data_IF_867151996363
#
_entry.id   IF_867151996363
#
_cell.length_a   1.000
_cell.length_b   1.000
_cell.length_c   1.000
_cell.angle_alpha   90.00
_cell.angle_beta   90.00
_cell.angle_gamma   90.00
#
_symmetry.space_group_name_H-M   'P 1'
#
loop_
_entity.id
_entity.type
_entity.pdbx_description
1 polymer ?
#
# COMPACT_ATOMS: atom_id res chain seq x y z
N UNK A 1 -12.91 9.13 -10.48
CA UNK A 1 -13.68 7.55 -10.89
C UNK A 1 -13.71 6.60 -11.52
N UNK A 2 -14.48 6.95 -12.99
CA UNK A 2 -14.27 5.82 -13.87
C UNK A 2 -12.79 5.94 -14.21
N UNK A 3 -11.91 6.97 -14.12
CA UNK A 3 -10.65 6.61 -14.83
C UNK A 3 -9.97 5.32 -13.62
N UNK A 4 -10.08 5.33 -12.81
CA UNK A 4 -10.20 4.48 -11.89
C UNK A 4 -10.24 2.96 -11.68
N UNK A 5 -11.89 2.74 -12.42
CA UNK A 5 -12.53 1.71 -12.73
C UNK A 5 -11.98 1.35 -13.92
N UNK A 6 -11.96 2.00 -15.05
CA UNK A 6 -11.14 1.98 -16.74
C UNK A 6 -10.20 1.18 -16.22
N UNK A 7 -8.91 1.31 -15.34
CA UNK A 7 -7.72 0.69 -15.16
C UNK A 7 -7.63 -0.50 -14.70
N UNK A 8 -8.94 -0.75 -13.53
CA UNK A 8 -9.41 -1.77 -13.19
C UNK A 8 -10.04 -3.17 -14.26
N UNK A 9 -10.21 -2.74 -15.16
CA UNK A 9 -11.07 -3.06 -16.19
C UNK A 9 -9.90 -3.06 -17.28
N UNK A 10 -8.63 -3.48 -17.20
CA UNK A 10 -7.38 -3.60 -18.00
C UNK A 10 -7.15 -5.08 -18.07
N UNK A 11 -6.88 -6.18 -19.10
CA UNK A 11 -6.35 -6.97 -18.85
C UNK A 11 -4.79 -7.19 -18.09
N UNK A 12 -4.77 -8.13 -17.92
CA UNK A 12 -3.19 -8.19 -16.88
C UNK A 12 -2.60 -8.15 -18.05
N UNK A 13 -1.47 -7.25 -18.31
CA UNK A 13 0.02 -7.58 -18.71
C UNK A 13 1.35 -6.90 -18.33
N UNK A 14 2.22 -8.26 -17.59
CA UNK A 14 3.47 -7.50 -17.03
C UNK A 14 4.69 -6.50 -17.31
N UNK A 15 4.26 -6.73 -18.27
CA UNK A 15 5.22 -4.82 -18.84
C UNK A 15 4.01 -3.68 -18.55
N UNK A 16 3.07 -4.03 -18.85
CA UNK A 16 2.48 -2.46 -18.56
C UNK A 16 1.71 -2.91 -16.60
N UNK A 17 2.02 -3.25 -15.46
CA UNK A 17 1.69 -3.51 -14.59
C UNK A 17 0.94 -2.33 -13.73
N UNK A 18 -0.44 -2.83 -13.26
CA UNK A 18 -1.40 -1.61 -12.74
C UNK A 18 -1.35 -2.52 -11.04
N UNK A 19 -0.60 -1.22 -10.33
CA UNK A 19 -0.07 -1.30 -9.06
C UNK A 19 -0.88 -0.17 -8.17
N UNK A 20 -1.52 -0.57 -7.18
CA UNK A 20 -2.09 0.40 -6.12
C UNK A 20 -0.91 0.26 -4.75
N UNK A 21 -1.36 1.65 -4.71
CA UNK A 21 0.23 2.14 -3.62
C UNK A 21 -1.14 2.61 -2.41
N UNK A 22 -0.81 2.78 -1.56
CA UNK A 22 -1.65 3.17 -0.09
C UNK A 22 -0.30 3.02 0.86
N UNK A 23 -0.37 4.24 2.69
CA UNK A 23 0.20 4.34 2.98
C UNK A 23 -0.31 3.72 4.37
N UNK A 24 -0.22 3.28 5.74
CA UNK A 24 -0.75 3.49 6.74
C UNK A 24 0.05 3.80 7.68
N UNK A 25 0.31 4.76 9.07
CA UNK A 25 0.52 4.67 10.25
C UNK A 25 0.75 3.29 10.56
N UNK A 26 1.60 2.90 11.98
CA UNK A 26 1.78 2.00 12.79
C UNK A 26 2.16 2.38 14.11
N UNK A 27 1.79 2.29 15.30
CA UNK A 27 2.28 2.69 16.50
C UNK A 27 3.00 1.63 17.14
N UNK A 28 4.41 2.32 17.22
CA UNK A 28 5.24 1.09 17.77
C UNK A 28 5.09 0.85 19.34
N UNK A 29 4.50 -0.12 19.69
CA UNK A 29 4.47 -0.49 21.51
C UNK A 29 4.81 -1.55 22.29
N UNK A 30 5.56 -1.75 22.98
CA UNK A 30 5.75 -2.65 24.23
C UNK A 30 5.24 -2.74 24.77
N UNK A 31 5.21 -3.99 25.33
CA UNK A 31 4.35 -4.30 26.57
C UNK A 31 5.61 -4.41 28.06
N UNK A 32 4.99 -3.59 29.25
CA UNK A 32 5.98 -3.25 30.49
C UNK A 32 5.87 -4.15 31.05
N UNK A 33 4.79 -5.48 31.16
CA UNK A 33 4.27 -6.67 32.00
C UNK A 33 4.42 -7.68 30.67
N UNK A 34 4.97 -8.84 30.88
CA UNK A 34 4.53 -9.84 30.27
C UNK A 34 3.33 -10.79 30.14
N UNK A 35 2.78 -10.90 28.92
CA UNK A 35 1.16 -11.43 28.91
C UNK A 35 1.43 -13.04 29.50
N UNK A 36 0.34 -13.40 30.35
CA UNK A 36 0.52 -14.36 30.20
C UNK A 36 -0.83 -15.07 29.86
N UNK A 37 -1.08 -16.64 29.64
CA UNK A 37 -2.47 -17.16 29.52
C UNK A 37 -2.93 -18.14 31.00
N UNK A 38 -4.22 -18.37 31.01
CA UNK A 38 -4.35 -18.37 32.36
C UNK A 38 -4.83 -20.17 31.98
N UNK A 39 -5.29 -20.58 32.79
CA UNK A 39 -5.86 -22.39 32.86
C UNK A 39 -6.79 -22.49 32.23
N UNK A 40 -7.82 -21.71 31.24
CA UNK A 40 -8.88 -21.59 30.60
C UNK A 40 -8.53 -21.34 29.20
N UNK A 41 -7.06 -20.97 28.81
CA UNK A 41 -6.59 -20.12 27.79
C UNK A 41 -6.58 -19.15 27.14
N UNK A 42 -7.15 -18.34 28.53
CA UNK A 42 -7.49 -16.72 27.81
C UNK A 42 -6.15 -16.09 28.25
N UNK A 43 -5.53 -15.62 26.99
CA UNK A 43 -4.45 -14.36 27.76
C UNK A 43 -4.44 -13.37 28.01
N UNK A 44 -4.14 -12.87 29.01
CA UNK A 44 -4.19 -11.33 30.15
C UNK A 44 -2.96 -10.54 29.19
N UNK A 45 -3.32 -9.77 29.10
CA UNK A 45 -2.78 -8.42 28.83
C UNK A 45 -2.51 -7.24 29.19
N UNK A 46 -1.67 -6.88 29.71
CA UNK A 46 -2.08 -5.65 30.81
C UNK A 46 -2.12 -4.37 30.20
N UNK A 47 -2.44 -3.52 30.61
CA UNK A 47 -3.27 -1.78 29.59
C UNK A 47 -2.07 -1.44 29.77
N UNK A 48 -1.36 -1.25 30.47
CA UNK A 48 0.20 -0.54 30.95
C UNK A 48 1.12 -1.08 29.20
N UNK A 49 1.85 0.25 28.05
CA UNK A 49 2.57 -0.05 27.53
C UNK A 49 3.33 1.10 27.17
N UNK A 50 4.56 0.62 26.87
CA UNK A 50 6.05 1.95 26.57
C UNK A 50 5.22 1.82 24.73
N UNK A 51 5.14 3.34 24.74
CA UNK A 51 5.35 4.31 22.97
C UNK A 51 6.68 3.96 22.77
N UNK A 52 6.87 3.79 21.62
CA UNK A 52 8.41 3.18 20.56
C UNK A 52 8.44 4.33 19.84
N UNK A 53 7.33 4.71 19.29
CA UNK A 53 6.91 5.49 18.47
C UNK A 53 6.04 5.45 17.32
N UNK A 54 6.16 5.63 16.01
CA UNK A 54 5.36 5.15 15.02
C UNK A 54 6.52 4.78 13.91
N UNK A 55 6.04 3.89 13.30
CA UNK A 55 6.54 3.62 11.59
C UNK A 55 4.98 3.57 10.30
N UNK A 56 5.45 3.78 9.68
CA UNK A 56 4.64 3.87 8.09
C UNK A 56 4.92 2.63 7.15
N UNK A 57 3.79 1.89 6.67
CA UNK A 57 3.89 0.92 5.73
C UNK A 57 3.12 1.39 4.77
N UNK A 58 4.12 1.42 3.91
CA UNK A 58 3.67 1.41 2.17
C UNK A 58 3.41 0.34 1.83
N UNK A 59 2.23 0.40 1.28
CA UNK A 59 1.61 -1.05 0.56
C UNK A 59 1.94 -0.66 -0.80
N UNK A 60 2.16 -2.02 -1.56
CA UNK A 60 1.90 -1.59 -3.02
C UNK A 60 1.63 -3.36 -3.52
N UNK A 61 0.46 -3.57 -4.10
CA UNK A 61 0.01 -4.29 -4.70
C UNK A 61 -0.40 -4.28 -5.88
N UNK A 62 -0.25 -5.35 -6.79
CA UNK A 62 -0.66 -5.35 -8.29
C UNK A 62 -1.89 -7.01 -8.01
N UNK A 63 -3.13 -6.09 -8.24
CA UNK A 63 -4.27 -6.84 -7.96
C UNK A 63 -4.20 -8.25 -8.89
N UNK A 64 -4.09 -7.84 -10.12
CA UNK A 64 -4.00 -9.08 -11.55
C UNK A 64 -2.86 -9.84 -11.36
N UNK A 65 -1.67 -9.45 -10.90
CA UNK A 65 -0.24 -10.31 -11.33
C UNK A 65 -0.51 -10.84 -9.76
N UNK A 66 -1.08 -10.72 -8.59
CA UNK A 66 -0.94 -11.53 -7.96
C UNK A 66 0.74 -11.29 -6.53
N UNK A 67 0.62 -10.49 -6.97
CA UNK A 67 2.00 -9.46 -6.26
C UNK A 67 1.94 -8.35 -5.16
N UNK A 68 2.46 -8.63 -4.02
CA UNK A 68 2.17 -7.46 -3.21
C UNK A 68 3.74 -7.65 -2.33
N UNK A 69 4.06 -6.00 -2.12
CA UNK A 69 5.19 -5.64 -1.26
C UNK A 69 4.57 -4.47 -0.39
N UNK A 70 5.62 -4.81 0.92
CA UNK A 70 4.98 -3.84 1.88
C UNK A 70 6.33 -3.05 2.42
N UNK A 71 6.66 -1.80 2.30
CA UNK A 71 8.07 -0.83 2.86
C UNK A 71 7.58 -0.78 4.43
N UNK A 72 8.11 -0.32 5.85
CA UNK A 72 7.95 -0.59 6.72
C UNK A 72 9.57 0.68 6.79
N UNK A 73 8.85 1.74 7.09
CA UNK A 73 9.71 3.33 6.91
C UNK A 73 9.59 3.85 8.13
N UNK A 74 10.58 4.51 8.94
CA UNK A 74 10.38 5.65 10.36
C UNK A 74 9.57 6.73 10.13
N UNK A 75 9.65 7.27 8.55
CA UNK A 75 9.01 8.42 8.37
C UNK A 75 8.21 8.70 7.49
N UNK A 76 6.78 9.47 7.06
CA UNK A 76 5.56 9.94 6.47
C UNK A 76 5.95 11.20 5.57
N UNK A 77 6.66 11.42 4.65
CA UNK A 77 6.98 12.59 3.97
C UNK A 77 7.11 12.27 2.43
N UNK A 78 7.31 12.95 1.70
CA UNK A 78 7.69 13.01 0.15
C UNK A 78 9.09 12.42 -0.73
N UNK A 79 10.23 12.70 0.36
CA UNK A 79 11.12 11.79 0.52
C UNK A 79 11.01 10.48 0.64
N UNK A 80 10.21 9.84 1.72
CA UNK A 80 10.03 8.63 1.79
C UNK A 80 9.21 8.07 0.82
N UNK A 81 8.22 8.98 -0.03
CA UNK A 81 7.28 8.18 -0.75
C UNK A 81 8.57 8.23 -2.21
N UNK A 82 9.61 8.84 -2.89
CA UNK A 82 10.09 9.35 -3.83
C UNK A 82 10.88 8.02 -3.86
N UNK A 83 11.90 7.65 -2.63
CA UNK A 83 12.46 6.28 -2.22
C UNK A 83 10.89 4.95 -2.85
N UNK A 84 10.29 4.98 -2.20
CA UNK A 84 9.42 4.02 -1.87
C UNK A 84 8.94 3.94 -3.98
N UNK A 85 8.62 5.18 -4.51
CA UNK A 85 8.52 4.96 -5.84
C UNK A 85 9.45 4.13 -6.90
N UNK A 86 11.02 4.92 -6.28
CA UNK A 86 12.14 4.52 -7.09
C UNK A 86 12.76 2.86 -7.23
N UNK A 87 11.93 2.19 -5.83
CA UNK A 87 12.04 0.91 -5.46
C UNK A 87 10.90 -0.02 -6.56
N UNK A 88 9.91 1.17 -6.51
CA UNK A 88 8.78 -0.01 -6.95
C UNK A 88 9.35 -0.44 -9.14
N UNK A 89 10.13 1.33 -9.23
CA UNK A 89 10.43 1.40 -10.94
C UNK A 89 11.85 0.51 -11.19
N UNK A 90 12.71 0.34 -10.17
CA UNK A 90 13.93 -0.12 -10.43
C UNK A 90 14.07 -1.38 -9.60
N UNK A 91 13.38 -2.12 -8.91
CA UNK A 91 13.47 -3.25 -7.87
C UNK A 91 12.16 -3.85 -7.81
N UNK A 92 10.97 -3.35 -7.61
CA UNK A 92 9.76 -4.47 -8.36
C UNK A 92 9.51 -5.06 -9.82
N UNK A 93 9.68 -3.96 -10.37
CA UNK A 93 9.08 -3.72 -11.94
C UNK A 93 10.74 -3.54 -12.70
N UNK A 94 11.81 -3.81 -12.40
CA UNK A 94 13.06 -3.14 -13.23
C UNK A 94 12.55 -3.41 -15.03
N UNK A 95 11.67 -4.14 -15.04
CA UNK A 95 11.98 -4.74 -16.87
C UNK A 95 10.61 -4.35 -17.43
N UNK A 96 9.06 -3.42 -16.54
CA UNK A 96 7.97 -3.10 -17.47
C UNK A 96 8.25 -1.77 -18.21
N UNK A 97 7.56 -1.60 -18.91
CA UNK A 97 7.65 -0.71 -20.44
C UNK A 97 7.03 0.62 -19.24
N UNK A 98 6.17 0.29 -18.56
CA UNK A 98 5.34 1.52 -17.67
C UNK A 98 4.57 0.76 -16.85
N UNK A 99 4.16 1.61 -15.75
CA UNK A 99 4.10 1.16 -14.54
C UNK A 99 2.21 2.31 -14.20
N UNK A 100 1.30 1.43 -14.21
CA UNK A 100 0.00 2.46 -13.95
C UNK A 100 -0.04 2.41 -12.22
N UNK A 101 0.53 3.41 -11.38
CA UNK A 101 -0.21 3.41 -9.97
C UNK A 101 -1.64 4.31 -9.70
N UNK A 102 -2.03 3.62 -9.33
CA UNK A 102 -2.99 3.73 -8.48
C UNK A 102 -2.98 4.24 -7.12
N UNK A 103 -3.26 5.16 -6.85
CA UNK A 103 -3.03 5.89 -5.54
C UNK A 103 -4.23 6.70 -4.60
N UNK A 104 -4.40 7.31 -3.58
CA UNK A 104 -4.96 8.51 -3.10
C UNK A 104 -3.92 10.15 -3.81
N UNK A 105 -4.59 11.14 -3.64
CA UNK A 105 -3.97 12.83 -3.73
C UNK A 105 -3.70 12.92 -2.60
N UNK A 106 -2.62 12.49 -1.72
CA UNK A 106 -2.31 12.83 -0.47
C UNK A 106 -0.76 14.00 -0.81
N UNK A 107 -1.16 15.21 0.44
CA UNK A 107 0.17 16.10 -0.45
C UNK A 107 1.80 15.26 -0.65
N UNK A 108 1.95 14.54 -0.10
CA UNK A 108 3.56 13.39 0.07
C UNK A 108 3.66 13.15 -1.39
N UNK A 109 2.54 13.01 -2.11
CA UNK A 109 2.73 11.72 -3.66
C UNK A 109 3.35 12.95 -4.44
N UNK A 110 4.42 13.49 -4.42
CA UNK A 110 5.03 13.96 -5.45
C UNK A 110 5.93 13.51 -5.94
N UNK A 111 6.22 13.06 -7.14
CA UNK A 111 6.88 12.59 -8.08
C UNK A 111 8.46 13.74 -8.47
N UNK A 112 8.65 14.58 -8.31
CA UNK A 112 9.24 15.89 -8.53
C UNK A 112 10.44 15.66 -7.09
N UNK A 113 9.73 15.05 -5.84
CA UNK A 113 11.04 14.69 -4.78
C UNK A 113 12.00 13.74 -4.99
N UNK A 114 11.99 12.63 -6.26
CA UNK A 114 12.60 12.24 -6.99
C UNK A 114 14.03 13.20 -7.68
N UNK A 115 13.54 13.92 -8.01
CA UNK A 115 14.49 15.13 -8.27
C UNK A 115 15.58 15.94 -7.51
N UNK A 116 14.47 15.90 -5.94
CA UNK A 116 15.20 16.48 -4.63
C UNK A 116 16.30 14.91 -4.40
N UNK A 117 16.20 14.12 -4.73
CA UNK A 117 16.78 12.65 -4.08
C UNK A 117 17.82 11.92 -5.18
N UNK A 118 18.27 12.08 -6.25
CA UNK A 118 18.82 11.49 -7.58
C UNK A 118 19.13 12.43 -8.32
N UNK A 119 20.50 12.34 -8.66
CA UNK A 119 20.89 12.63 -10.15
C UNK A 119 19.40 12.69 -11.33
N UNK A 120 19.22 14.22 -11.97
CA UNK A 120 18.43 14.42 -13.03
C UNK A 120 18.15 13.20 -14.05
N UNK A 121 19.28 12.63 -14.22
CA UNK A 121 18.40 11.63 -15.12
C UNK A 121 17.87 10.37 -14.86
N UNK A 122 18.53 10.24 -13.46
CA UNK A 122 17.84 8.70 -13.00
C UNK A 122 16.28 9.05 -12.71
N UNK A 123 16.20 10.50 -12.08
CA UNK A 123 15.08 10.50 -11.59
C UNK A 123 14.14 10.96 -12.65
N UNK A 124 14.41 11.19 -13.92
CA UNK A 124 13.67 11.74 -14.94
C UNK A 124 13.07 10.28 -15.63
N UNK A 125 13.82 9.11 -15.68
CA UNK A 125 13.77 7.41 -15.95
C UNK A 125 13.04 6.79 -15.09
N UNK A 126 12.79 6.96 -14.12
CA UNK A 126 12.13 6.86 -13.10
C UNK A 126 10.44 7.32 -13.25
N UNK A 127 10.95 8.75 -13.59
CA UNK A 127 9.21 9.74 -14.02
C UNK A 127 8.65 9.43 -15.29
N UNK A 128 9.34 9.12 -16.63
CA UNK A 128 8.88 8.48 -17.16
C UNK A 128 7.95 7.28 -17.24
N UNK A 129 8.50 6.17 -16.70
CA UNK A 129 7.92 4.79 -16.50
C UNK A 129 6.88 5.16 -15.73
N UNK A 130 6.13 5.59 -14.98
CA UNK A 130 5.12 6.04 -14.03
C UNK A 130 4.12 7.16 -14.32
N UNK A 131 2.82 6.46 -14.82
CA UNK A 131 1.36 6.99 -14.77
C UNK A 131 0.59 6.84 -13.41
N UNK A 132 0.55 8.04 -12.68
CA UNK A 132 -0.39 8.43 -11.90
C UNK A 132 -1.76 7.88 -11.99
N UNK A 133 -2.90 7.39 -11.27
CA UNK A 133 -4.06 7.65 -11.30
C UNK A 133 -4.98 7.42 -9.77
N UNK A 134 -5.06 8.93 -9.64
CA UNK A 134 -5.42 9.37 -8.52
C UNK A 134 -7.15 8.93 -8.46
N UNK A 135 -6.81 8.42 -7.21
CA UNK A 135 -8.61 7.95 -6.79
C UNK A 135 -9.29 9.61 -6.31
N UNK A 136 -10.73 9.52 -6.41
CA UNK A 136 -11.59 10.71 -6.60
C UNK A 136 -11.31 11.12 -4.71
N UNK A 137 -11.09 12.82 -4.26
CA UNK A 137 -11.71 12.94 -3.00
C UNK A 137 -12.54 12.26 -2.41
N UNK A 138 -12.68 11.29 -0.95
CA UNK A 138 -13.03 10.87 -0.38
C UNK A 138 -13.80 9.28 -1.16
N UNK A 139 -13.18 9.18 -2.11
CA UNK A 139 -13.02 7.62 -2.60
C UNK A 139 -12.16 6.87 -2.66
N UNK A 140 -11.44 6.50 -1.32
CA UNK A 140 -10.46 5.89 -0.68
C UNK A 140 -10.89 4.30 -1.15
N UNK A 141 -12.60 3.87 -0.69
CA UNK A 141 -12.79 2.76 -1.09
C UNK A 141 -12.45 2.06 -2.25
N UNK A 142 -12.10 2.76 -3.56
CA UNK A 142 -11.72 2.64 -4.78
C UNK A 142 -10.26 1.68 -4.75
N UNK A 143 -9.31 2.10 -3.93
CA UNK A 143 -7.81 1.73 -4.05
C UNK A 143 -7.64 0.15 -2.94
N UNK A 144 -7.57 -0.32 -3.83
CA UNK A 144 -7.62 -1.93 -3.60
C UNK A 144 -6.25 -2.11 -2.57
N UNK A 145 -5.38 -1.12 -2.58
CA UNK A 145 -4.40 -1.23 -1.49
C UNK A 145 -4.50 -1.11 -0.05
N UNK A 146 -5.85 0.20 -0.11
CA UNK A 146 -6.53 0.20 1.43
C UNK A 146 -6.72 -1.10 1.75
N UNK A 147 -7.66 -2.27 1.05
CA UNK A 147 -8.32 -3.11 1.25
C UNK A 147 -6.97 -4.05 1.73
N UNK A 148 -5.88 -4.44 1.04
CA UNK A 148 -4.65 -5.05 1.71
C UNK A 148 -3.71 -4.68 2.62
N UNK A 149 -4.22 -3.26 3.07
CA UNK A 149 -3.56 -3.12 4.29
C UNK A 149 -4.54 -3.67 5.60
N UNK A 150 -5.85 -3.47 5.25
CA UNK A 150 -6.69 -3.85 5.97
C UNK A 150 -6.67 -5.30 6.29
N UNK A 151 -6.24 -6.29 5.83
CA UNK A 151 -5.89 -7.88 5.49
C UNK A 151 -4.40 -7.32 6.67
N UNK A 152 -3.38 -6.56 6.19
CA UNK A 152 -2.20 -7.07 6.48
C UNK A 152 -2.17 -6.96 8.02
N UNK A 153 -3.07 -5.70 8.82
CA UNK A 153 -3.72 -5.53 9.76
C UNK A 153 -3.93 -6.35 10.71
N UNK A 154 -5.06 -7.24 9.98
CA UNK A 154 -5.37 -8.55 10.88
C UNK A 154 -4.98 -9.53 10.89
N UNK A 155 -4.00 -9.99 9.87
CA UNK A 155 -3.22 -11.40 9.52
C UNK A 155 -1.80 -11.36 9.89
N UNK A 156 -1.35 -10.16 9.40
CA UNK A 156 0.23 -10.41 9.32
C UNK A 156 1.03 -9.53 10.54
N UNK A 157 0.45 -8.78 11.06
CA UNK A 157 1.18 -7.87 12.12
C UNK A 157 0.15 -8.08 13.30
N UNK A 158 1.35 -8.59 14.38
CA UNK A 158 0.57 -8.41 15.89
C UNK A 158 0.13 -7.52 16.40
N UNK A 159 -0.85 -7.53 18.13
CA UNK A 159 -1.40 -5.89 17.61
C UNK A 159 -0.56 -4.79 18.77
N UNK A 160 0.63 -5.52 19.14
CA UNK A 160 1.77 -5.26 20.11
C UNK A 160 3.36 -5.45 19.60
N UNK A 161 3.72 -4.68 18.73
CA UNK A 161 5.14 -4.68 18.08
C UNK A 161 6.07 -3.39 18.70
N UNK A 162 7.12 -3.49 19.54
CA UNK A 162 8.32 -2.38 20.14
C UNK A 162 8.92 -2.04 19.58
N UNK A 163 9.64 -2.60 17.99
CA UNK A 163 10.96 -2.38 17.16
C UNK A 163 9.66 -2.22 16.00
N UNK A 164 10.45 -1.22 14.81
CA UNK A 164 10.61 -1.25 13.22
C UNK A 164 11.26 -2.66 12.76
N UNK A 165 12.66 -3.16 13.44
CA UNK A 165 12.76 -4.28 13.15
C UNK A 165 11.74 -5.36 13.07
N UNK A 166 11.28 -5.79 14.27
CA UNK A 166 9.91 -6.60 14.80
C UNK A 166 8.86 -6.96 13.17
N UNK A 167 8.01 -5.51 13.31
CA UNK A 167 7.83 -4.80 12.57
C UNK A 167 8.20 -4.80 10.79
N UNK A 168 8.91 -5.04 10.44
CA UNK A 168 9.64 -5.53 9.09
C UNK A 168 9.75 -6.81 9.09
N UNK A 169 10.22 -7.90 10.23
CA UNK A 169 9.70 -9.19 9.74
C UNK A 169 8.82 -9.90 9.69
N UNK A 170 7.41 -9.35 10.49
CA UNK A 170 6.19 -9.77 10.63
C UNK A 170 5.26 -9.37 8.96
N UNK A 171 5.72 -8.15 8.67
CA UNK A 171 5.24 -7.31 7.38
C UNK A 171 6.21 -8.18 6.30
N UNK A 172 7.23 -8.93 6.52
CA UNK A 172 7.88 -9.28 5.23
C UNK A 172 7.14 -11.23 5.07
N UNK A 173 7.42 -11.38 6.27
CA UNK A 173 6.83 -12.88 6.56
C UNK A 173 5.44 -13.28 5.77
N UNK A 174 4.16 -11.96 5.97
CA UNK A 174 3.21 -12.39 5.76
C UNK A 174 2.83 -11.94 3.95
N UNK A 175 3.61 -10.75 3.52
CA UNK A 175 3.70 -10.60 2.00
C UNK A 175 4.55 -11.82 1.10
N UNK A 176 5.40 -11.92 1.68
CA UNK A 176 6.28 -13.91 1.28
C UNK A 176 5.20 -14.91 1.41
N UNK A 177 4.60 -15.06 2.22
CA UNK A 177 3.78 -16.18 2.30
C UNK A 177 2.17 -15.84 0.96
N UNK A 178 1.99 -14.69 1.02
CA UNK A 178 0.75 -14.00 0.17
C UNK A 178 1.21 -14.39 -1.11
N UNK A 179 2.65 -14.25 -1.41
CA UNK A 179 2.94 -13.79 -2.63
C UNK A 179 3.26 -15.70 -3.27
N UNK A 180 3.85 -16.15 -2.44
CA UNK A 180 3.56 -18.14 -2.66
C UNK A 180 2.01 -18.17 -2.82
N UNK A 181 1.23 -17.82 -2.58
CA UNK A 181 0.08 -18.67 -2.80
C UNK A 181 -0.75 -17.68 -4.47
N UNK A 182 0.15 -16.63 -5.07
CA UNK A 182 0.16 -16.15 -5.89
C UNK A 182 -1.70 -15.13 -5.89
N UNK A 183 -1.79 -14.70 -4.44
CA UNK A 183 -3.11 -14.76 -4.06
C UNK A 183 -3.59 -12.97 -5.07
N UNK A 184 -4.38 -13.19 -5.82
CA UNK A 184 -5.07 -12.13 -6.89
C UNK A 184 -6.29 -11.56 -5.90
N UNK A 185 -6.12 -10.35 -6.72
CA UNK A 185 -7.60 -9.31 -6.06
C UNK A 185 -8.26 -9.64 -7.46
N UNK A 186 -9.67 -9.90 -7.01
CA UNK A 186 -10.80 -10.38 -8.33
C UNK A 186 -11.36 -8.69 -8.39
N UNK A 187 -11.61 -7.13 -8.79
CA UNK A 187 -12.34 -6.41 -8.90
C UNK A 187 -13.48 -6.70 -9.50
N UNK A 188 -14.52 -6.49 -8.72
CA UNK A 188 -15.84 -7.06 -9.00
C UNK A 188 -16.89 -5.10 -9.43
N UNK A 189 -16.59 -4.05 -9.24
CA UNK A 189 -17.21 -2.83 -9.40
C UNK A 189 -16.66 -2.44 -10.99
N UNK A 190 -18.04 -2.57 -11.93
CA UNK A 190 -17.53 -1.93 -12.99
C UNK A 190 -18.25 -0.29 -13.30
N UNK A 191 -17.57 0.26 -14.19
CA UNK A 191 -17.80 1.91 -14.84
C UNK A 191 -19.56 1.83 -14.45
N UNK A 192 -20.01 0.72 -15.78
CA UNK A 192 -21.58 0.72 -16.06
C UNK A 192 -22.35 0.84 -14.81
N UNK A 193 -22.03 0.19 -13.79
CA UNK A 193 -22.69 -0.09 -11.86
C UNK A 193 -22.50 1.19 -11.46
N UNK A 194 -21.62 2.10 -11.48
CA UNK A 194 -20.96 3.09 -11.06
C UNK A 194 -21.53 4.29 -11.20
N UNK A 195 -22.16 4.03 -12.52
CA UNK A 195 -23.13 5.23 -13.71
C UNK A 195 -24.68 5.11 -13.02
N UNK A 196 -24.99 3.86 -12.42
CA UNK A 196 -25.95 3.59 -11.98
C UNK A 196 -26.40 4.07 -10.56
N UNK A 197 -25.61 3.28 -9.34
CA UNK A 197 -25.03 3.12 -8.09
C UNK A 197 -24.98 4.68 -7.58
N UNK A 198 -24.24 5.11 -8.19
CA UNK A 198 -23.16 6.70 -8.00
C UNK A 198 -23.73 7.83 -9.03
N UNK A 199 -25.10 7.65 -9.19
CA UNK A 199 -25.95 8.59 -10.22
C UNK A 199 -25.16 10.11 -9.38
N UNK A 200 -25.69 10.28 -8.49
CA UNK A 200 -25.60 11.53 -7.60
C UNK A 200 -23.93 11.91 -7.86
N UNK A 201 -23.24 11.06 -7.96
CA UNK A 201 -21.45 11.92 -8.32
C UNK A 201 -21.47 12.60 -9.67
N UNK A 202 -22.61 12.05 -10.38
CA UNK A 202 -22.16 12.57 -11.82
C UNK A 202 -23.09 14.44 -11.73
N UNK A 203 -22.63 15.14 -12.22
CA UNK A 203 -23.09 16.34 -12.52
C UNK A 203 -24.26 16.39 -13.12
N UNK A 204 -25.63 16.70 -12.69
CA UNK A 204 -26.92 16.90 -13.39
C UNK A 204 -26.52 18.22 -14.67
N UNK A 205 -26.83 17.51 -15.55
CA UNK A 205 -27.07 18.15 -16.97
C UNK A 205 -27.87 19.09 -17.32
#
# INVERSE_FOLDING_TARGET
MEQVLDVYAKEYDPLHPVVCGDESPYQLVSETRTSFTDSKGVVHIDYEYEREGVAQLYMMVEPLGGYRQVLVEPAHNSHTYARVIAHLAENIYPNAHHITLVEDNASTHKLAALYELFPPERARSIVERITLVRTPAHGSWLNVAECELSVLKRQGIAPRVGSIEQLRQQVQAWYEQRNKKESKVDWQFKTKQARIKLKRLYPSL
#
